data_IF_513223112024
#
_entry.id   IF_513223112024
#
_cell.length_a   1.000
_cell.length_b   1.000
_cell.length_c   1.000
_cell.angle_alpha   90.00
_cell.angle_beta   90.00
_cell.angle_gamma   90.00
#
_symmetry.space_group_name_H-M   'P 1'
#
loop_
_entity.id
_entity.type
_entity.pdbx_description
1 polymer ?
#
# COMPACT_ATOMS: atom_id res chain seq x y z
N UNK A 1 -1.80 -14.11 6.32
CA UNK A 1 -2.48 -13.57 5.14
C UNK A 1 -1.25 -13.29 4.23
N UNK A 2 -1.37 -14.02 2.76
CA UNK A 2 -0.53 -13.56 1.86
C UNK A 2 -0.87 -12.42 0.82
N UNK A 3 -1.44 -12.75 0.06
CA UNK A 3 -1.94 -11.42 -0.84
C UNK A 3 -3.33 -11.41 -1.62
N UNK A 4 -3.42 -10.05 -2.79
CA UNK A 4 -4.33 -10.24 -3.77
C UNK A 4 -4.21 -11.34 -4.94
N UNK A 5 -5.14 -11.84 -5.78
CA UNK A 5 -4.29 -12.40 -6.76
C UNK A 5 -3.84 -11.85 -7.66
N UNK A 6 -2.96 -10.78 -7.78
CA UNK A 6 -1.92 -9.99 -8.58
C UNK A 6 -1.43 -8.80 -7.91
N UNK A 7 -1.52 -8.43 -6.58
CA UNK A 7 -1.55 -7.50 -5.67
C UNK A 7 -0.94 -8.02 -4.15
N UNK A 8 -0.09 -6.79 -3.94
CA UNK A 8 0.32 -7.08 -2.43
C UNK A 8 -0.79 -6.31 -1.87
N UNK A 9 -1.23 -6.82 -0.78
CA UNK A 9 -2.17 -5.98 0.41
C UNK A 9 -1.76 -4.81 1.68
N UNK A 10 -2.13 -4.27 1.82
CA UNK A 10 -1.51 -2.91 2.99
C UNK A 10 -3.09 -2.77 3.93
N UNK A 11 -2.56 -2.65 5.11
CA UNK A 11 -4.02 -1.95 5.56
C UNK A 11 -3.14 -0.91 6.83
N UNK A 12 -4.07 -0.34 7.12
CA UNK A 12 -4.29 1.60 8.19
C UNK A 12 -4.66 0.80 8.85
N UNK A 13 -3.46 0.94 10.23
CA UNK A 13 -4.91 1.00 12.05
C UNK A 13 -4.10 1.87 13.02
N UNK A 14 -4.61 2.78 13.39
CA UNK A 14 -3.73 3.67 14.47
C UNK A 14 -2.73 4.66 13.49
N UNK A 15 -2.88 4.89 12.84
CA UNK A 15 -2.12 5.74 12.26
C UNK A 15 -0.74 4.91 11.60
N UNK A 16 -0.58 3.64 11.62
CA UNK A 16 0.45 2.57 11.47
C UNK A 16 -0.01 1.47 10.15
N UNK A 17 0.91 1.65 9.29
CA UNK A 17 0.83 0.74 8.17
C UNK A 17 1.33 -0.73 8.42
N UNK A 18 0.55 -1.70 7.87
CA UNK A 18 1.31 -2.70 7.97
C UNK A 18 0.84 -3.93 6.79
N UNK A 19 2.03 -4.37 6.67
CA UNK A 19 2.00 -5.35 5.46
C UNK A 19 2.19 -6.56 5.43
N UNK A 20 1.92 -7.80 5.18
CA UNK A 20 2.53 -8.73 4.83
C UNK A 20 4.27 -9.13 4.66
N UNK A 21 4.97 -10.21 5.23
CA UNK A 21 6.21 -9.87 5.44
C UNK A 21 6.56 -10.99 4.39
N UNK A 22 7.76 -11.07 3.61
CA UNK A 22 7.63 -12.07 2.32
C UNK A 22 7.73 -13.77 2.68
N UNK A 23 7.78 -13.89 4.37
CA UNK A 23 7.39 -15.25 3.75
C UNK A 23 6.06 -15.69 4.58
N UNK A 24 5.32 -14.97 4.13
CA UNK A 24 3.49 -14.95 4.17
C UNK A 24 3.51 -15.56 2.48
N UNK A 25 4.38 -15.86 1.83
CA UNK A 25 4.49 -16.29 0.37
C UNK A 25 3.29 -15.24 -0.40
N UNK A 26 4.21 -13.92 -0.32
CA UNK A 26 4.12 -13.06 -0.93
C UNK A 26 4.88 -12.42 -2.11
N UNK A 27 4.52 -11.99 -3.70
CA UNK A 27 5.30 -11.52 -4.55
C UNK A 27 6.20 -10.35 -3.80
N UNK A 28 7.66 -10.19 -4.01
CA UNK A 28 8.31 -9.36 -3.16
C UNK A 28 8.02 -8.18 -4.54
N UNK A 29 6.99 -6.92 -4.90
CA UNK A 29 6.58 -6.54 -5.70
C UNK A 29 7.41 -5.30 -5.80
N UNK A 30 7.41 -4.60 -7.14
CA UNK A 30 8.01 -3.51 -7.04
C UNK A 30 7.19 -2.11 -6.64
N UNK A 31 5.95 -1.84 -6.69
CA UNK A 31 4.96 -1.23 -6.34
C UNK A 31 5.04 -1.36 -4.66
N UNK A 32 4.76 -2.28 -4.40
CA UNK A 32 4.92 -2.86 -2.86
C UNK A 32 5.81 -1.84 -2.16
N UNK A 33 7.19 -2.15 -2.73
CA UNK A 33 8.55 -1.52 -2.11
C UNK A 33 8.44 0.02 -2.36
N UNK A 34 8.18 0.74 -3.84
CA UNK A 34 7.94 1.90 -4.12
C UNK A 34 6.67 2.47 -2.98
N UNK A 35 5.53 1.51 -2.62
CA UNK A 35 4.84 2.44 -1.54
C UNK A 35 5.13 2.49 0.19
N UNK A 36 5.91 1.44 0.44
CA UNK A 36 6.70 1.45 1.48
C UNK A 36 7.77 2.52 1.70
N UNK A 37 8.39 3.01 0.71
CA UNK A 37 9.16 4.11 0.40
C UNK A 37 8.68 5.87 0.67
N UNK A 38 7.28 5.51 -0.37
CA UNK A 38 6.85 6.79 0.18
C UNK A 38 6.33 6.92 1.63
N UNK A 39 5.78 6.22 2.08
CA UNK A 39 4.95 5.92 3.50
C UNK A 39 6.46 6.31 4.19
N UNK A 40 7.10 5.28 4.56
CA UNK A 40 8.24 6.38 5.26
C UNK A 40 9.09 7.55 5.07
N UNK A 41 9.16 8.21 3.39
CA UNK A 41 9.31 9.71 3.17
C UNK A 41 8.14 10.19 4.17
N UNK A 42 6.79 10.40 3.75
CA UNK A 42 5.68 10.79 4.69
C UNK A 42 6.01 10.84 6.12
N UNK A 43 6.63 10.26 6.72
CA UNK A 43 6.93 9.94 8.05
C UNK A 43 6.29 9.18 8.88
N UNK A 44 5.15 8.28 7.87
CA UNK A 44 4.54 6.88 8.55
C UNK A 44 5.24 5.78 9.01
N UNK A 45 5.16 5.43 9.98
CA UNK A 45 5.29 4.00 10.55
C UNK A 45 4.73 2.54 9.66
N UNK A 46 5.89 2.27 8.81
CA UNK A 46 5.61 0.64 8.33
C UNK A 46 6.14 -0.23 8.70
N UNK A 47 5.39 -1.24 8.94
CA UNK A 47 5.43 -2.58 9.77
C UNK A 47 4.68 -3.52 9.08
N UNK A 48 6.05 -4.75 8.74
CA UNK A 48 5.98 -5.68 8.38
C UNK A 48 5.80 -6.83 9.03
N UNK A 49 4.56 -7.89 9.24
CA UNK A 49 4.24 -8.32 10.47
C UNK A 49 3.10 -9.57 9.48
N UNK A 50 3.04 -10.83 10.15
CA UNK A 50 1.43 -11.10 9.87
C UNK A 50 0.69 -10.28 9.76
N UNK A 51 -0.23 -10.69 9.12
CA UNK A 51 -1.79 -10.07 9.16
C UNK A 51 -2.76 -11.43 9.18
N UNK A 52 -3.43 -11.49 10.50
CA UNK A 52 -4.86 -12.13 10.35
C UNK A 52 -5.89 -11.74 9.63
N UNK A 53 -6.69 -12.80 9.49
CA UNK A 53 -7.74 -12.13 9.07
C UNK A 53 -8.76 -11.34 9.48
N UNK A 54 -8.88 -11.55 11.07
CA UNK A 54 -9.63 -10.17 11.39
C UNK A 54 -9.27 -8.86 11.55
N UNK A 55 -8.09 -8.80 11.76
CA UNK A 55 -7.02 -7.45 11.19
C UNK A 55 -7.58 -6.87 10.56
N UNK A 56 -7.71 -7.12 9.18
CA UNK A 56 -8.66 -6.82 7.99
C UNK A 56 -10.32 -5.96 8.09
N UNK A 57 -10.66 -6.57 9.38
CA UNK A 57 -12.40 -6.03 9.65
C UNK A 57 -12.07 -4.85 10.59
N UNK A 58 -10.90 -4.80 11.31
CA UNK A 58 -10.26 -4.13 12.06
C UNK A 58 -9.57 -2.72 11.73
N UNK A 59 -9.43 -2.62 10.45
CA UNK A 59 -8.60 -1.60 9.64
C UNK A 59 -9.30 -0.51 9.98
N UNK A 60 -8.46 0.84 9.86
CA UNK A 60 -9.41 1.95 9.35
C UNK A 60 -9.23 2.64 7.80
N UNK A 61 -7.93 1.88 7.18
CA UNK A 61 -7.93 2.09 5.65
C UNK A 61 -7.26 0.59 5.07
N UNK A 62 -7.55 0.08 4.09
CA UNK A 62 -6.82 -1.01 3.17
C UNK A 62 -6.92 -0.48 1.60
N UNK A 63 -5.42 -0.60 1.44
CA UNK A 63 -5.34 -1.22 0.32
C UNK A 63 -4.55 -2.60 -0.87
N UNK A 64 -5.06 -2.12 -2.14
CA UNK A 64 -3.99 -3.21 -2.83
C UNK A 64 -3.06 -2.57 -3.33
N UNK A 65 -1.74 -3.31 -4.00
CA UNK A 65 -0.47 -2.44 -4.53
C UNK A 65 -0.08 -3.22 -5.83
N UNK A 66 -0.03 -2.65 -6.96
CA UNK A 66 0.06 -3.66 -7.79
C UNK A 66 1.03 -2.74 -9.60
N UNK A 67 1.42 -3.46 -10.07
CA UNK A 67 2.07 -2.74 -11.69
C UNK A 67 0.37 -2.11 -12.62
N UNK A 68 -0.28 -3.27 -12.40
CA UNK A 68 -1.30 -2.73 -13.07
C UNK A 68 -2.72 -2.34 -12.31
N UNK A 69 -2.54 -2.37 -11.32
CA UNK A 69 -3.43 -2.13 -9.68
C UNK A 69 -3.52 -0.62 -9.29
N UNK A 70 -1.72 -0.28 -9.61
CA UNK A 70 -1.25 1.10 -9.10
C UNK A 70 -1.41 0.59 -7.59
N UNK A 71 -2.27 1.61 -7.25
CA UNK A 71 -2.48 1.76 -5.94
C UNK A 71 -4.17 2.14 -5.50
N UNK A 72 -5.05 0.47 -4.72
CA UNK A 72 -6.37 0.81 -5.17
C UNK A 72 -7.03 0.71 -4.04
N UNK A 73 -7.65 1.73 -3.49
CA UNK A 73 -8.13 1.43 -2.03
C UNK A 73 -9.36 -0.02 -2.14
N UNK A 74 -9.16 -0.66 -0.70
CA UNK A 74 -10.31 -1.48 -0.52
C UNK A 74 -11.45 -0.87 0.45
N UNK A 75 -12.39 -0.72 0.03
CA UNK A 75 -13.53 -0.59 1.02
C UNK A 75 -14.56 -1.78 1.57
N UNK A 76 -14.23 -2.55 1.20
CA UNK A 76 -15.09 -3.69 1.82
C UNK A 76 -14.21 -5.01 1.66
N UNK A 77 -14.81 -5.74 2.69
CA UNK A 77 -14.41 -6.96 2.37
C UNK A 77 -14.75 -8.14 3.20
N UNK A 78 -15.02 -9.38 2.47
CA UNK A 78 -16.60 -10.16 3.08
C UNK A 78 -17.30 -9.63 3.47
N UNK A 79 -17.93 -8.56 2.68
CA UNK A 79 -19.22 -7.91 3.60
C UNK A 79 -18.77 -6.90 4.42
N UNK A 80 -17.57 -6.58 5.33
CA UNK A 80 -17.68 -6.08 5.98
C UNK A 80 -17.19 -4.74 5.46
N UNK A 81 -17.88 -3.35 5.73
CA UNK A 81 -17.53 -2.34 5.11
C UNK A 81 -16.28 -2.00 6.03
N UNK A 82 -14.93 -1.42 5.21
CA UNK A 82 -14.13 -0.72 5.82
C UNK A 82 -14.03 0.83 5.77
N UNK A 83 -14.37 1.39 4.56
CA UNK A 83 -15.42 2.98 4.42
C UNK A 83 -14.35 3.48 2.80
N UNK A 84 -14.83 4.66 3.15
CA UNK A 84 -14.05 5.11 1.91
C UNK A 84 -12.28 5.91 2.11
N UNK A 85 -10.92 5.87 0.96
CA UNK A 85 -10.09 5.73 1.13
C UNK A 85 -10.02 7.10 2.31
N UNK A 86 -8.83 6.94 3.41
CA UNK A 86 -9.05 7.70 4.57
C UNK A 86 -7.02 8.50 3.74
N UNK A 87 -7.02 9.32 4.59
CA UNK A 87 -5.78 10.52 4.38
C UNK A 87 -4.31 9.46 4.19
N UNK A 88 -4.10 8.33 4.33
CA UNK A 88 -2.86 7.36 4.49
C UNK A 88 -3.01 7.18 3.09
N UNK A 89 -4.04 6.44 2.78
CA UNK A 89 -3.93 6.07 1.60
C UNK A 89 -3.73 7.14 0.18
N UNK A 90 -4.80 8.35 0.60
CA UNK A 90 -4.82 9.42 -0.31
C UNK A 90 -3.50 9.96 -0.70
N UNK A 91 -2.70 9.96 0.80
CA UNK A 91 -1.25 11.06 1.01
C UNK A 91 -0.23 10.02 -0.21
N UNK A 92 -0.05 8.78 0.17
CA UNK A 92 0.52 7.88 -0.27
C UNK A 92 0.13 7.27 -2.72
N UNK A 93 -0.67 7.72 -2.64
CA UNK A 93 -1.71 7.64 -3.89
C UNK A 93 -1.02 8.96 -4.83
N UNK A 94 -1.44 9.99 -3.76
CA UNK A 94 -0.94 11.26 -4.74
C UNK A 94 0.73 11.24 -4.72
N UNK A 95 1.51 11.07 -4.23
CA UNK A 95 2.70 10.50 -4.28
C UNK A 95 3.01 9.72 -5.41
N UNK A 96 2.62 8.72 -5.00
CA UNK A 96 3.13 7.78 -5.99
C UNK A 96 2.38 8.34 -7.98
N UNK A 97 1.69 9.01 -7.79
CA UNK A 97 1.33 9.47 -8.68
C UNK A 97 1.97 10.80 -9.79
N UNK A 98 2.08 11.58 -8.71
CA UNK A 98 3.09 12.55 -8.63
C UNK A 98 4.73 12.24 -9.54
N UNK A 99 4.98 11.05 -8.85
CA UNK A 99 6.29 10.03 -8.93
C UNK A 99 6.05 9.97 -10.56
N UNK A 100 4.89 8.96 -10.92
CA UNK A 100 5.14 8.32 -12.18
C UNK A 100 4.30 9.34 -13.06
N UNK A 101 4.63 10.58 -13.30
CA UNK A 101 3.54 11.38 -13.99
C UNK A 101 4.84 12.43 -13.99
N UNK A 102 6.25 12.07 -13.61
CA UNK A 102 7.35 12.70 -13.36
C UNK A 102 7.24 14.67 -12.58
N UNK A 103 6.57 14.60 -12.01
CA UNK A 103 5.80 15.85 -10.95
C UNK A 103 6.79 15.82 -10.00
N UNK A 104 7.55 14.85 -9.39
CA UNK A 104 8.14 14.49 -7.90
C UNK A 104 9.69 13.87 -8.84
N UNK A 105 10.81 14.06 -7.89
CA UNK A 105 11.78 14.20 -8.16
C UNK A 105 12.79 13.55 -6.81
N UNK A 106 12.39 13.47 -6.11
CA UNK A 106 12.64 12.57 -4.87
C UNK A 106 13.20 11.66 -5.13
N UNK A 107 12.65 10.97 -5.77
CA UNK A 107 13.15 9.43 -6.24
C UNK A 107 13.37 9.48 -7.32
N UNK A 108 14.41 10.38 -8.35
CA UNK A 108 14.93 10.47 -9.43
C UNK A 108 15.69 9.39 -10.03
N UNK A 109 15.62 7.82 -9.20
CA UNK A 109 15.86 6.85 -9.83
C UNK A 109 15.07 5.70 -10.65
N UNK A 110 13.85 6.10 -10.50
CA UNK A 110 13.02 5.57 -10.94
C UNK A 110 12.11 5.94 -12.26
N UNK A 111 12.67 6.82 -12.81
CA UNK A 111 11.50 7.45 -14.40
C UNK A 111 12.77 7.04 -15.24
N UNK A 112 12.89 6.08 -16.27
CA UNK A 112 13.52 5.95 -17.34
C UNK A 112 12.67 6.58 -18.52
N UNK A 113 14.07 8.08 -19.01
CA UNK A 113 13.09 8.48 -19.65
C UNK A 113 13.46 8.10 -21.34
N UNK A 114 12.44 7.19 -21.74
CA UNK A 114 12.16 6.69 -22.84
C UNK A 114 11.91 7.40 -24.07
#
# INVERSE_FOLDING_TARGET
MSEGPGENIFIVKDNVIYTPPEHASILKGITRDSVIQIARYLGYKVVEQDITRASLYLADEALFTGTAAEITPIREIDSYEIGEPGKITKEIQKVFFDIITGRFDEFGGWLDII
#
